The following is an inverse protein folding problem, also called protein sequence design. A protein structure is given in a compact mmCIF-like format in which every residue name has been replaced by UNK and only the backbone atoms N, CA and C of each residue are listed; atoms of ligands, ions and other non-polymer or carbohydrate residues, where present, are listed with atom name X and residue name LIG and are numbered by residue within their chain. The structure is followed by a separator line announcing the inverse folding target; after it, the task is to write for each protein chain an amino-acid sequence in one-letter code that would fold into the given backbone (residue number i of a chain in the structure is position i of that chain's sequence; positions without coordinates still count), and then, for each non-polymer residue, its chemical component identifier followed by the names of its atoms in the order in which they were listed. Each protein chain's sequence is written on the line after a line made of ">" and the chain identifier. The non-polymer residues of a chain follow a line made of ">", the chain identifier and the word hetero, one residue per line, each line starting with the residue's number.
data_IF_642735484968
#
_entry.id   IF_642735484968
#
_cell.length_a   1.000
_cell.length_b   1.000
_cell.length_c   1.000
_cell.angle_alpha   90.00
_cell.angle_beta   90.00
_cell.angle_gamma   90.00
#
_symmetry.space_group_name_H-M   'P 1'
#
loop_
_entity.id
_entity.type
_entity.pdbx_description
1 polymer ?
#
# COMPACT_ATOMS: atom_id res chain seq x y z
N UNK A 1 11.77 16.34 -17.12
CA UNK A 1 11.68 17.87 -17.00
C UNK A 1 10.59 18.05 -15.97
N UNK A 2 11.23 18.45 -14.60
CA UNK A 2 10.22 18.62 -13.46
C UNK A 2 9.92 20.40 -13.78
N UNK A 3 8.69 20.91 -13.84
CA UNK A 3 8.06 22.22 -13.34
C UNK A 3 8.00 22.70 -12.52
N UNK A 4 8.68 23.31 -11.81
CA UNK A 4 8.45 23.77 -10.77
C UNK A 4 9.88 23.85 -9.64
N UNK A 5 9.53 24.66 -8.33
CA UNK A 5 10.69 24.48 -7.04
C UNK A 5 9.94 24.08 -6.36
N UNK A 6 10.61 22.90 -6.15
CA UNK A 6 10.31 22.37 -4.69
C UNK A 6 10.99 22.92 -3.46
N UNK A 7 10.63 23.24 -2.29
CA UNK A 7 11.36 23.38 -0.90
C UNK A 7 10.61 22.52 0.21
N UNK A 8 11.48 22.43 1.34
CA UNK A 8 12.01 21.75 2.11
C UNK A 8 11.23 22.64 3.33
N UNK A 9 9.83 22.37 3.84
CA UNK A 9 9.56 23.33 5.15
C UNK A 9 10.40 22.92 6.15
N UNK A 10 11.01 21.68 6.19
CA UNK A 10 11.56 20.80 7.87
C UNK A 10 12.46 19.61 7.46
N UNK A 11 13.56 19.84 8.34
CA UNK A 11 14.59 18.72 7.83
C UNK A 11 14.07 16.79 7.35
N UNK A 12 13.88 17.64 5.82
CA UNK A 12 13.68 15.66 5.26
C UNK A 12 15.12 15.33 4.93
N UNK A 13 15.03 13.83 3.88
CA UNK A 13 15.86 13.33 2.97
C UNK A 13 15.44 13.05 1.62
N UNK A 14 16.32 13.21 0.80
CA UNK A 14 16.07 12.73 -0.44
C UNK A 14 16.08 11.39 -0.79
N UNK A 15 15.13 10.69 -1.47
CA UNK A 15 15.03 9.63 -1.83
C UNK A 15 14.91 9.40 -3.70
N UNK A 16 16.47 8.92 -4.01
CA UNK A 16 16.74 8.90 -5.65
C UNK A 16 16.27 7.70 -5.49
N UNK A 17 15.35 7.38 -6.84
CA UNK A 17 15.08 5.71 -7.08
C UNK A 17 15.42 5.30 -8.70
N UNK A 18 16.60 4.56 -8.54
CA UNK A 18 16.60 3.76 -10.80
C UNK A 18 15.38 3.39 -10.57
N UNK A 19 14.40 3.33 -11.18
CA UNK A 19 13.00 3.35 -11.78
C UNK A 19 13.57 1.49 -12.64
N UNK A 20 14.72 1.62 -13.27
CA UNK A 20 15.03 -0.12 -14.26
C UNK A 20 15.50 -0.40 -13.32
N UNK A 21 16.03 -0.17 -12.03
CA UNK A 21 16.43 -1.89 -10.96
C UNK A 21 15.48 -1.73 -10.46
N UNK A 22 14.98 -1.00 -9.83
CA UNK A 22 13.13 -0.83 -9.43
C UNK A 22 12.80 -2.26 -9.92
N UNK A 23 12.15 -2.46 -10.89
CA UNK A 23 11.42 -2.48 -12.07
C UNK A 23 12.29 -4.25 -11.67
N UNK A 24 13.44 -4.39 -12.56
CA UNK A 24 14.26 -5.40 -12.10
C UNK A 24 13.83 -6.40 -11.25
N UNK A 25 14.17 -5.54 -9.88
CA UNK A 25 13.72 -6.19 -8.52
C UNK A 25 12.70 -6.49 -8.19
N UNK A 26 11.65 -5.83 -8.51
CA UNK A 26 10.55 -6.30 -8.33
C UNK A 26 9.97 -7.30 -9.08
N UNK A 27 10.69 -7.69 -10.34
CA UNK A 27 10.07 -8.86 -11.28
C UNK A 27 10.76 -9.90 -11.02
N UNK A 28 11.48 -10.16 -9.78
CA UNK A 28 12.11 -11.38 -9.64
C UNK A 28 10.96 -11.84 -8.34
N UNK A 29 10.32 -11.46 -7.98
CA UNK A 29 9.30 -12.02 -7.40
C UNK A 29 7.58 -11.79 -7.62
N UNK A 30 7.01 -13.18 -8.31
CA UNK A 30 5.52 -12.92 -8.57
C UNK A 30 4.36 -12.55 -7.84
N UNK A 31 4.59 -12.46 -6.63
CA UNK A 31 3.70 -12.09 -5.56
C UNK A 31 4.14 -10.50 -5.72
N UNK A 32 5.64 -9.63 -5.18
CA UNK A 32 5.54 -8.11 -5.02
C UNK A 32 5.45 -7.97 -6.84
N UNK A 33 5.68 -8.58 -7.96
CA UNK A 33 4.75 -8.23 -9.00
C UNK A 33 3.26 -7.95 -8.87
N UNK A 34 2.81 -8.31 -8.80
CA UNK A 34 1.45 -8.92 -8.48
C UNK A 34 0.90 -7.52 -8.01
N UNK A 35 1.26 -7.86 -6.76
CA UNK A 35 1.18 -6.26 -5.84
C UNK A 35 1.17 -4.85 -6.59
N UNK A 36 2.35 -4.88 -7.21
CA UNK A 36 2.71 -3.28 -7.82
C UNK A 36 2.06 -3.56 -9.20
N UNK A 37 1.69 -4.34 -9.85
CA UNK A 37 0.92 -4.10 -11.22
C UNK A 37 -0.55 -3.95 -10.23
N UNK A 38 -1.21 -4.51 -9.44
CA UNK A 38 -2.45 -3.94 -8.98
C UNK A 38 -2.62 -2.60 -8.15
N UNK A 39 -1.66 -2.08 -7.90
CA UNK A 39 -0.99 -0.86 -7.42
C UNK A 39 -0.89 0.33 -8.30
N UNK A 40 -0.13 0.01 -9.42
CA UNK A 40 -0.18 1.00 -10.30
C UNK A 40 -1.31 0.65 -11.14
N UNK A 41 -2.42 -0.03 -11.54
CA UNK A 41 -3.23 -0.22 -12.25
C UNK A 41 -4.35 0.72 -11.65
N UNK A 42 -4.17 0.68 -10.14
CA UNK A 42 -5.39 1.45 -9.10
C UNK A 42 -4.85 2.87 -9.62
N UNK A 43 -3.85 3.02 -9.12
CA UNK A 43 -3.05 4.70 -9.02
C UNK A 43 -3.28 5.57 -10.36
N UNK A 44 -2.88 4.98 -12.07
CA UNK A 44 -3.34 5.40 -12.76
C UNK A 44 -4.47 5.58 -12.87
N UNK A 45 -5.57 4.51 -12.99
CA UNK A 45 -6.79 4.75 -12.74
C UNK A 45 -7.40 6.08 -11.85
N UNK A 46 -6.74 6.35 -10.86
CA UNK A 46 -7.34 7.41 -10.15
C UNK A 46 -6.34 8.67 -10.29
N UNK A 47 -5.45 8.89 -11.12
CA UNK A 47 -4.81 9.68 -12.07
C UNK A 47 -5.50 10.21 -12.79
N UNK A 48 -6.04 9.09 -13.91
CA UNK A 48 -6.89 9.80 -14.85
C UNK A 48 -8.42 10.01 -14.41
N UNK A 49 -8.94 10.13 -13.25
CA UNK A 49 -10.37 10.51 -12.92
C UNK A 49 -9.89 11.29 -12.18
N UNK A 50 -8.66 12.09 -11.49
CA UNK A 50 -8.80 13.62 -10.40
C UNK A 50 -9.01 14.63 -11.28
N UNK A 51 -9.85 15.28 -11.08
CA UNK A 51 -10.01 16.40 -11.83
C UNK A 51 -10.91 17.47 -11.17
N UNK A 52 -11.65 18.02 -11.43
CA UNK A 52 -13.00 19.47 -11.35
C UNK A 52 -14.31 18.50 -12.50
N UNK A 53 -15.51 18.52 -11.67
CA UNK A 53 -16.10 18.69 -10.12
C UNK A 53 -15.67 18.35 -9.02
N UNK A 54 -15.07 16.83 -9.24
CA UNK A 54 -15.07 16.12 -8.33
C UNK A 54 -13.80 16.13 -7.59
N UNK A 55 -12.74 16.26 -7.71
CA UNK A 55 -11.70 16.22 -7.04
C UNK A 55 -10.97 17.32 -7.88
N UNK A 56 -9.81 18.23 -6.78
CA UNK A 56 -8.59 19.44 -7.52
C UNK A 56 -7.73 18.03 -8.11
N UNK A 57 -7.09 18.85 -9.34
CA UNK A 57 -6.01 18.48 -10.33
C UNK A 57 -4.94 17.46 -9.33
N UNK A 58 -4.41 16.73 -9.64
CA UNK A 58 -2.70 15.94 -9.03
C UNK A 58 -2.16 17.32 -9.66
N UNK A 59 -0.81 17.32 -8.03
CA UNK A 59 0.22 17.42 -8.22
C UNK A 59 1.66 16.75 -8.36
N UNK A 60 2.71 17.29 -8.67
CA UNK A 60 3.77 16.59 -8.17
C UNK A 60 3.76 15.85 -6.65
N UNK A 61 2.58 16.45 -5.72
CA UNK A 61 2.79 15.76 -4.47
C UNK A 61 1.94 15.21 -4.07
N UNK A 62 0.19 15.00 -4.47
CA UNK A 62 -0.43 14.18 -3.87
C UNK A 62 -1.38 14.30 -5.76
N UNK A 63 -2.27 12.96 -5.62
CA UNK A 63 -3.09 12.27 -6.36
C UNK A 63 -4.69 12.47 -5.28
N UNK A 64 -5.42 12.81 -5.64
CA UNK A 64 -6.53 12.80 -4.74
C UNK A 64 -7.09 11.31 -4.81
N UNK A 65 -7.15 10.68 -3.77
CA UNK A 65 -8.32 9.40 -3.73
C UNK A 65 -7.02 7.98 -3.91
N UNK A 66 -5.88 8.26 -3.51
CA UNK A 66 -4.64 7.39 -3.54
C UNK A 66 -4.07 6.94 -2.12
N UNK A 67 -4.61 7.64 -1.19
CA UNK A 67 -4.68 7.01 0.13
C UNK A 67 -4.29 5.03 0.08
N UNK A 68 -2.50 4.88 0.55
CA UNK A 68 -2.56 3.74 0.64
C UNK A 68 -3.56 2.67 0.86
N UNK A 69 -4.34 2.86 2.25
CA UNK A 69 -5.52 2.25 2.39
C UNK A 69 -6.61 1.70 0.91
N UNK A 70 -6.43 3.20 0.89
CA UNK A 70 -7.91 3.18 -0.40
C UNK A 70 -7.78 2.40 -2.08
N UNK A 71 -6.47 2.30 -1.91
CA UNK A 71 -5.89 1.48 -2.77
C UNK A 71 -5.58 0.19 -2.70
N UNK A 72 -5.16 -0.35 -1.69
CA UNK A 72 -5.33 -1.70 -1.18
C UNK A 72 -6.37 -1.94 -1.43
N UNK A 73 -7.71 -1.49 -0.70
CA UNK A 73 -9.50 -1.78 -0.81
C UNK A 73 -9.52 -1.94 -2.13
N UNK A 74 -9.20 -1.32 -2.94
CA UNK A 74 -9.59 -1.38 -4.23
C UNK A 74 -9.05 -2.63 -5.40
N UNK A 75 -7.83 -3.41 -4.85
CA UNK A 75 -7.30 -4.18 -5.35
C UNK A 75 -7.82 -5.47 -5.44
N UNK A 76 -7.74 -6.70 -6.11
CA UNK A 76 -8.22 -8.08 -6.09
C UNK A 76 -8.00 -8.37 -4.57
N UNK A 77 -9.12 -9.24 -4.25
CA UNK A 77 -9.00 -9.61 -2.95
C UNK A 77 -8.00 -10.51 -2.96
N UNK A 78 -7.49 -11.56 -3.91
CA UNK A 78 -6.42 -12.30 -3.06
C UNK A 78 -5.23 -11.57 -2.88
N UNK A 79 -4.76 -10.06 -3.49
CA UNK A 79 -3.82 -9.36 -3.30
C UNK A 79 -4.05 -8.74 -1.59
N UNK A 80 -5.55 -8.79 -1.69
CA UNK A 80 -5.70 -7.49 -0.03
C UNK A 80 -5.32 -8.78 0.82
N UNK A 81 -5.72 -10.30 0.57
CA UNK A 81 -5.62 -11.20 1.79
C UNK A 81 -4.13 -11.27 1.63
N UNK A 82 -3.43 -11.68 0.41
CA UNK A 82 -1.46 -11.52 0.76
C UNK A 82 -1.10 -10.46 1.22
N UNK A 83 -1.35 -9.07 1.26
CA UNK A 83 -1.03 -7.89 2.05
C UNK A 83 -1.61 -8.48 3.55
N UNK A 84 -2.56 -8.55 4.02
CA UNK A 84 -3.38 -8.62 5.17
C UNK A 84 -2.94 -9.71 5.97
N UNK A 85 -2.16 -10.82 4.99
CA UNK A 85 -1.29 -11.88 5.77
C UNK A 85 0.28 -11.56 6.55
N UNK A 86 0.96 -10.64 5.44
CA UNK A 86 2.27 -9.93 5.71
C UNK A 86 1.72 -9.03 6.81
N UNK A 87 0.54 -8.10 7.21
CA UNK A 87 0.38 -7.52 8.21
C UNK A 87 0.03 -7.64 9.47
N UNK A 88 -0.61 -8.87 9.51
CA UNK A 88 -1.08 -9.87 10.13
C UNK A 88 0.65 -10.23 11.18
N UNK A 89 1.35 -10.73 10.27
CA UNK A 89 2.90 -11.80 10.77
C UNK A 89 3.54 -10.54 10.94
N UNK A 90 3.92 -9.58 10.55
CA UNK A 90 4.53 -8.15 11.59
C UNK A 90 3.56 -7.71 12.50
N UNK A 91 2.50 -7.72 13.11
CA UNK A 91 1.43 -7.56 14.02
C UNK A 91 2.06 -8.37 14.93
N UNK A 92 2.36 -9.73 14.86
CA UNK A 92 2.61 -10.96 15.66
C UNK A 92 4.19 -10.33 16.40
N UNK A 93 5.05 -10.37 15.37
CA UNK A 93 6.59 -9.99 15.70
C UNK A 93 6.66 -8.97 16.43
N UNK A 94 5.87 -7.35 16.10
CA UNK A 94 6.18 -6.38 16.78
C UNK A 94 5.11 -6.14 18.03
N UNK A 95 3.78 -6.98 18.38
CA UNK A 95 2.95 -6.63 19.53
C UNK A 95 3.62 -7.54 20.61
N UNK A 96 3.26 -7.03 21.75
CA UNK A 96 3.42 -7.86 22.80
C UNK A 96 2.31 -8.88 22.99
N UNK A 97 2.16 -9.50 22.61
CA UNK A 97 1.64 -10.96 22.57
C UNK A 97 1.92 -11.83 23.70
N UNK A 98 2.42 -11.37 24.90
CA UNK A 98 2.43 -12.06 25.83
C UNK A 98 1.43 -12.87 26.66
N UNK A 99 0.22 -12.36 26.18
CA UNK A 99 -0.72 -12.39 27.24
C UNK A 99 -1.45 -13.60 26.10
N UNK A 100 -2.06 -14.68 26.77
CA UNK A 100 -2.98 -15.61 26.16
C UNK A 100 -4.28 -15.54 25.25
N UNK A 101 -4.71 -14.30 25.59
CA UNK A 101 -5.65 -13.62 25.40
C UNK A 101 -5.76 -12.79 24.03
N UNK A 102 -4.50 -12.41 23.84
CA UNK A 102 -3.64 -11.76 22.27
C UNK A 102 -3.60 -12.76 21.25
N UNK A 103 -3.29 -13.86 21.59
CA UNK A 103 -3.14 -14.81 20.67
C UNK A 103 -4.17 -15.33 20.11
N UNK A 104 -5.19 -15.39 20.71
CA UNK A 104 -6.18 -16.24 20.27
C UNK A 104 -7.34 -15.10 19.34
N UNK A 105 -7.10 -13.26 20.02
CA UNK A 105 -7.82 -12.74 19.11
C UNK A 105 -6.89 -12.41 17.45
N UNK A 106 -5.55 -12.85 17.76
CA UNK A 106 -5.05 -12.61 16.66
C UNK A 106 -5.14 -13.74 15.17
N UNK A 107 -5.20 -14.88 16.14
CA UNK A 107 -5.35 -16.40 15.59
C UNK A 107 -6.91 -16.06 14.68
N UNK A 108 -7.57 -15.60 15.41
CA UNK A 108 -8.90 -15.16 14.69
C UNK A 108 -8.97 -14.11 13.75
N UNK A 109 -8.50 -13.31 14.09
CA UNK A 109 -8.31 -12.22 12.61
C UNK A 109 -7.15 -12.73 11.61
N UNK A 110 -6.40 -13.02 12.15
CA UNK A 110 -5.62 -14.42 10.76
C UNK A 110 -6.53 -15.14 9.80
N UNK A 111 -7.35 -15.78 10.44
CA UNK A 111 -8.48 -16.63 9.81
C UNK A 111 -9.51 -15.69 8.99
N UNK A 112 -10.16 -14.76 9.41
CA UNK A 112 -10.56 -13.44 9.07
C UNK A 112 -10.22 -13.21 8.11
N UNK A 113 -8.79 -12.96 7.57
CA UNK A 113 -8.19 -12.46 6.47
C UNK A 113 -7.35 -13.10 5.53
N UNK A 114 -7.60 -14.33 6.24
CA UNK A 114 -7.07 -16.01 5.24
C UNK A 114 -8.34 -15.62 4.17
N UNK A 115 -9.64 -16.10 4.96
CA UNK A 115 -11.25 -16.37 4.01
C UNK A 115 -11.49 -15.28 3.51
N UNK A 116 -10.67 -13.44 3.33
CA UNK A 116 -11.17 -12.30 2.79
C UNK A 116 -12.13 -11.53 3.39
N UNK A 117 -12.50 -12.21 4.76
CA UNK A 117 -13.87 -11.23 5.21
C UNK A 117 -13.05 -9.96 5.83
N UNK A 118 -11.41 -9.76 6.37
CA UNK A 118 -11.10 -8.65 7.35
C UNK A 118 -9.88 -8.08 6.02
N UNK A 119 -9.82 -6.97 5.82
CA UNK A 119 -8.76 -6.24 5.87
C UNK A 119 -7.51 -5.84 6.58
N UNK A 120 -6.23 -6.08 6.51
CA UNK A 120 -5.40 -5.28 7.51
C UNK A 120 -4.27 -4.85 7.06
N UNK A 121 -4.13 -3.66 7.02
CA UNK A 121 -2.70 -3.12 6.53
C UNK A 121 -2.12 -2.15 7.44
N UNK A 122 -0.58 -2.00 7.36
CA UNK A 122 0.05 -1.64 8.09
C UNK A 122 0.70 -0.17 7.64
N UNK A 123 0.58 0.89 8.09
CA UNK A 123 1.12 2.03 7.85
C UNK A 123 1.95 2.99 8.34
#
# INVERSE_FOLDING_TARGET
>A
IHVGRAEALTSCSVLEIDGEKLADSVSRNMIIMDIATEYCKHFVRRVNAAGPPHAPWPNDLEVPFTDYCDLVFSMKPDVQVTIGVHAVGLLAKHGSASNASGSKALEKLSNEVHVGKSIVVVT
#
